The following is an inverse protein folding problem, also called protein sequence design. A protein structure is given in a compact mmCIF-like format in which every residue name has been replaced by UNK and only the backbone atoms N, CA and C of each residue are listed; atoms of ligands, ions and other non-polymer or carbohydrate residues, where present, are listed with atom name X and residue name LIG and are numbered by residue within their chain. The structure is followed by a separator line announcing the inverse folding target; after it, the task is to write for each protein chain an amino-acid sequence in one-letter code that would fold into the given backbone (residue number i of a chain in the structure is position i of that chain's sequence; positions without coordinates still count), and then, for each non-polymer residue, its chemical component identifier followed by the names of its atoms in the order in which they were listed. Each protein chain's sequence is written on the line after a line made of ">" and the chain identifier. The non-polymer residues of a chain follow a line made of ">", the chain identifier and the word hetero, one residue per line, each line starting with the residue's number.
data_IF_795454368369
#
_entry.id   IF_795454368369
#
_cell.length_a   1.000
_cell.length_b   1.000
_cell.length_c   1.000
_cell.angle_alpha   90.00
_cell.angle_beta   90.00
_cell.angle_gamma   90.00
#
_symmetry.space_group_name_H-M   'P 1'
#
loop_
_entity.id
_entity.type
_entity.pdbx_description
1 polymer ?
#
# COMPACT_ATOMS: atom_id res chain seq x y z
N UNK A 1 5.65 6.76 -11.20
CA UNK A 1 6.50 6.15 -12.71
C UNK A 1 5.89 6.50 -14.06
N UNK A 2 5.29 5.57 -13.89
CA UNK A 2 4.36 5.73 -15.38
C UNK A 2 3.31 6.70 -15.62
N UNK A 3 2.44 7.18 -14.75
CA UNK A 3 2.37 9.12 -14.80
C UNK A 3 3.19 9.83 -15.51
N UNK A 4 4.84 10.10 -15.14
CA UNK A 4 5.79 10.41 -15.24
C UNK A 4 5.91 9.97 -17.13
N UNK A 5 5.89 8.93 -17.38
CA UNK A 5 6.38 8.54 -18.45
C UNK A 5 5.34 8.72 -19.87
N UNK A 6 4.25 8.49 -19.41
CA UNK A 6 3.04 9.11 -19.69
C UNK A 6 3.09 10.08 -20.01
N UNK A 7 2.67 11.07 -19.39
CA UNK A 7 2.99 12.78 -19.98
C UNK A 7 4.12 13.16 -20.78
N UNK A 8 5.04 12.19 -20.61
CA UNK A 8 6.33 12.45 -21.24
C UNK A 8 6.07 12.06 -22.58
N UNK A 9 5.08 10.83 -22.83
CA UNK A 9 5.44 10.19 -24.09
C UNK A 9 4.11 11.01 -24.77
N UNK A 10 3.02 11.72 -24.41
CA UNK A 10 2.31 12.52 -24.99
C UNK A 10 2.57 13.63 -24.98
N UNK A 11 3.71 13.90 -24.68
CA UNK A 11 4.72 15.41 -25.37
C UNK A 11 5.10 15.31 -26.54
N UNK A 12 5.92 14.10 -26.38
CA UNK A 12 7.26 13.93 -27.11
C UNK A 12 6.53 12.83 -28.50
N UNK A 13 5.66 12.26 -28.58
CA UNK A 13 5.19 11.14 -29.21
C UNK A 13 6.48 10.28 -29.41
N UNK A 14 7.18 10.06 -28.76
CA UNK A 14 8.32 9.31 -28.65
C UNK A 14 8.66 8.52 -27.25
N UNK A 15 8.44 7.39 -27.09
CA UNK A 15 8.33 6.36 -25.74
C UNK A 15 9.93 6.16 -25.16
N UNK A 16 10.76 6.00 -26.34
CA UNK A 16 12.21 6.11 -26.15
C UNK A 16 12.60 7.30 -25.73
N UNK A 17 12.57 8.72 -25.90
CA UNK A 17 12.90 9.54 -25.67
C UNK A 17 12.25 10.24 -24.38
N UNK A 18 10.89 9.54 -24.04
CA UNK A 18 9.78 9.81 -23.00
C UNK A 18 11.02 9.42 -21.76
N UNK A 19 11.31 7.59 -21.80
CA UNK A 19 11.96 7.19 -20.94
C UNK A 19 13.03 7.84 -20.25
N UNK A 20 13.83 7.88 -21.90
CA UNK A 20 15.60 8.36 -21.64
C UNK A 20 15.61 9.50 -20.73
N UNK A 21 14.61 10.88 -20.99
CA UNK A 21 14.54 12.33 -20.08
C UNK A 21 14.54 12.18 -18.20
N UNK A 22 13.12 10.86 -18.54
CA UNK A 22 12.64 11.04 -16.90
C UNK A 22 12.97 9.69 -16.18
N UNK A 23 13.53 8.88 -16.40
CA UNK A 23 14.94 7.80 -15.80
C UNK A 23 15.41 8.23 -14.59
N UNK A 24 15.99 9.11 -14.49
CA UNK A 24 16.72 9.79 -13.23
C UNK A 24 15.62 10.18 -12.34
N UNK A 25 14.28 10.45 -12.50
CA UNK A 25 13.08 10.68 -11.49
C UNK A 25 12.10 9.35 -11.32
N UNK A 26 12.38 8.33 -11.81
CA UNK A 26 12.26 7.07 -11.54
C UNK A 26 12.40 5.81 -9.96
N UNK A 27 11.63 5.17 -9.55
CA UNK A 27 12.07 4.90 -8.13
C UNK A 27 12.01 3.21 -8.44
N UNK A 28 13.35 2.58 -7.78
CA UNK A 28 13.15 1.04 -8.01
C UNK A 28 11.88 0.75 -7.34
N UNK A 29 11.83 -0.71 -7.82
CA UNK A 29 11.88 -1.72 -9.22
C UNK A 29 11.55 -0.84 -10.43
N UNK A 30 11.11 0.39 -10.47
CA UNK A 30 10.38 0.42 -11.91
C UNK A 30 11.50 1.12 -12.63
N UNK A 31 12.38 2.02 -12.12
CA UNK A 31 13.97 2.14 -12.74
C UNK A 31 14.64 1.23 -13.14
N UNK A 32 15.13 0.16 -12.64
CA UNK A 32 15.89 -1.20 -13.22
C UNK A 32 14.93 -1.68 -14.54
N UNK A 33 14.02 -1.83 -14.78
CA UNK A 33 13.05 -1.94 -15.91
C UNK A 33 13.23 -1.18 -17.04
N UNK A 34 12.85 0.07 -16.98
CA UNK A 34 13.01 1.20 -18.13
C UNK A 34 14.49 0.91 -18.18
N UNK A 35 15.45 0.98 -17.89
CA UNK A 35 17.11 0.73 -18.07
C UNK A 35 17.06 0.04 -18.72
N UNK A 36 16.93 -1.60 -18.49
CA UNK A 36 17.10 -2.18 -19.29
C UNK A 36 16.38 -2.80 -20.76
N UNK A 37 15.05 -1.66 -20.59
CA UNK A 37 14.38 -1.43 -22.01
C UNK A 37 14.98 -0.35 -22.92
N UNK A 38 15.66 0.27 -22.03
CA UNK A 38 16.34 1.66 -22.88
C UNK A 38 17.63 0.57 -23.63
N UNK A 39 18.45 0.10 -22.45
CA UNK A 39 19.72 -0.85 -23.00
C UNK A 39 19.26 -1.71 -24.11
N UNK A 40 18.23 -2.37 -24.37
CA UNK A 40 17.78 -3.13 -25.38
C UNK A 40 17.77 -2.44 -26.79
N UNK A 41 17.10 -1.39 -26.70
CA UNK A 41 16.75 -0.81 -27.85
C UNK A 41 17.78 0.25 -28.44
N UNK A 42 18.53 0.70 -27.58
CA UNK A 42 20.30 1.04 -27.84
C UNK A 42 20.73 0.67 -28.36
N UNK A 43 21.11 -0.76 -27.53
CA UNK A 43 22.32 -1.42 -27.89
C UNK A 43 21.99 -2.76 -28.26
N UNK A 44 20.93 -3.65 -28.25
CA UNK A 44 20.85 -5.10 -28.61
C UNK A 44 20.06 -5.04 -29.95
N UNK A 45 19.01 -4.53 -30.00
CA UNK A 45 17.84 -4.86 -30.89
C UNK A 45 16.83 -3.40 -30.68
N UNK A 46 16.84 -2.70 -31.83
CA UNK A 46 16.18 -1.57 -32.14
C UNK A 46 14.37 -2.11 -32.12
N UNK A 47 13.96 -2.94 -31.97
CA UNK A 47 12.79 -3.66 -32.11
C UNK A 47 12.19 -3.39 -30.51
N UNK A 48 10.77 -2.35 -31.09
CA UNK A 48 9.98 -1.59 -30.46
C UNK A 48 9.17 -2.43 -29.62
N UNK A 49 8.54 -3.35 -30.23
CA UNK A 49 7.32 -3.98 -30.16
C UNK A 49 8.00 -5.24 -29.06
N UNK A 50 9.06 -6.00 -29.75
CA UNK A 50 10.20 -7.42 -28.96
C UNK A 50 10.15 -6.49 -27.51
N UNK A 51 10.93 -5.11 -27.25
CA UNK A 51 11.33 -4.33 -26.13
C UNK A 51 9.99 -3.98 -25.22
N UNK A 52 8.52 -4.13 -26.15
CA UNK A 52 7.72 -3.63 -25.17
C UNK A 52 6.87 -4.95 -24.44
N UNK A 53 7.36 -6.08 -25.26
CA UNK A 53 6.80 -7.51 -24.62
C UNK A 53 7.63 -7.94 -23.11
N UNK A 54 8.63 -7.48 -23.26
CA UNK A 54 9.92 -7.78 -22.29
C UNK A 54 9.32 -6.73 -21.34
N UNK A 55 9.31 -5.56 -21.42
CA UNK A 55 8.87 -4.71 -20.38
C UNK A 55 7.81 -4.91 -19.77
N UNK A 56 6.54 -5.72 -20.81
CA UNK A 56 5.25 -6.09 -19.97
C UNK A 56 5.54 -7.05 -18.67
N UNK A 57 6.32 -8.48 -18.99
CA UNK A 57 6.69 -9.46 -18.37
C UNK A 57 7.64 -9.24 -17.24
N UNK A 58 8.14 -7.80 -16.90
CA UNK A 58 9.23 -7.83 -16.29
C UNK A 58 8.61 -7.47 -15.03
N UNK A 59 6.95 -6.95 -14.97
CA UNK A 59 6.67 -6.39 -13.19
C UNK A 59 4.85 -7.10 -13.51
N UNK A 60 5.02 -7.90 -12.65
CA UNK A 60 3.35 -9.09 -12.22
C UNK A 60 2.25 -8.22 -11.75
N UNK A 61 1.88 -7.08 -12.74
CA UNK A 61 1.12 -6.00 -12.15
C UNK A 61 -0.04 -5.81 -13.60
N UNK A 62 -1.51 -6.20 -13.51
CA UNK A 62 -2.76 -5.69 -14.32
C UNK A 62 -2.49 -4.60 -14.42
N UNK A 63 -2.63 -3.49 -14.21
CA UNK A 63 -2.41 -2.01 -14.84
C UNK A 63 -0.78 -1.70 -15.19
N UNK A 64 0.28 -2.66 -15.00
CA UNK A 64 1.32 -2.57 -15.62
C UNK A 64 0.97 -2.62 -16.91
N UNK A 65 0.88 -4.29 -17.01
CA UNK A 65 -0.09 -4.92 -18.84
C UNK A 65 -0.49 -4.30 -19.87
N UNK A 66 -1.49 -3.52 -18.89
CA UNK A 66 -2.76 -2.65 -19.43
C UNK A 66 -1.86 -1.31 -20.12
N UNK A 67 -1.08 -0.97 -19.45
CA UNK A 67 0.04 0.40 -19.86
C UNK A 67 0.27 -0.14 -21.23
N UNK A 68 1.22 -1.08 -20.94
CA UNK A 68 2.22 -1.91 -21.93
C UNK A 68 1.20 -1.79 -23.29
N UNK A 69 0.15 -3.04 -23.06
CA UNK A 69 -0.53 -3.31 -24.31
C UNK A 69 -1.05 -1.74 -24.77
N UNK A 70 -1.73 -0.70 -24.68
CA UNK A 70 -1.76 0.47 -24.94
C UNK A 70 -0.75 1.44 -25.34
N UNK A 71 0.41 1.41 -24.96
CA UNK A 71 1.17 2.10 -25.35
C UNK A 71 1.44 1.40 -26.84
N UNK A 72 1.75 -0.36 -26.75
CA UNK A 72 1.90 -0.83 -28.09
C UNK A 72 0.90 -0.68 -29.15
N UNK A 73 -0.31 -0.67 -28.87
CA UNK A 73 -1.30 0.31 -29.95
C UNK A 73 -1.06 1.73 -30.54
N UNK A 74 -0.68 2.28 -29.34
CA UNK A 74 -0.23 3.51 -29.86
C UNK A 74 0.86 3.54 -30.64
N UNK A 75 1.66 2.53 -30.93
CA UNK A 75 2.84 2.60 -32.02
C UNK A 75 2.25 1.96 -33.06
N UNK A 76 1.40 1.69 -33.18
CA UNK A 76 0.23 1.10 -34.39
C UNK A 76 -0.34 2.18 -34.92
N UNK A 77 -1.02 2.90 -34.07
CA UNK A 77 -2.37 3.66 -34.14
C UNK A 77 -2.32 4.75 -32.80
N UNK A 78 -1.76 6.19 -33.54
CA UNK A 78 -1.34 7.35 -32.93
C UNK A 78 -2.43 7.93 -32.43
N UNK A 79 -3.65 8.05 -32.82
CA UNK A 79 -5.24 8.37 -31.94
C UNK A 79 -5.77 7.73 -30.89
N UNK A 80 -5.27 6.18 -30.65
CA UNK A 80 -5.33 5.28 -29.27
C UNK A 80 -4.36 6.56 -27.80
N UNK A 81 -3.78 7.56 -28.18
CA UNK A 81 -3.21 7.84 -26.87
C UNK A 81 -3.82 8.53 -26.05
N UNK A 82 -5.06 9.07 -26.03
CA UNK A 82 -6.00 8.87 -25.30
C UNK A 82 -5.90 8.08 -24.27
N UNK A 83 -6.16 7.06 -24.70
CA UNK A 83 -6.42 5.86 -23.78
C UNK A 83 -5.87 5.51 -22.32
N UNK A 84 -4.40 6.34 -22.81
CA UNK A 84 -2.97 6.26 -21.66
C UNK A 84 -3.71 7.26 -20.54
N UNK A 85 -4.54 8.33 -20.41
CA UNK A 85 -4.54 9.01 -19.47
C UNK A 85 -5.61 8.41 -18.51
N UNK A 86 -6.46 7.57 -18.52
CA UNK A 86 -7.54 7.22 -17.64
C UNK A 86 -6.44 5.47 -17.08
N UNK A 87 -5.97 4.98 -17.83
CA UNK A 87 -5.03 4.34 -17.04
C UNK A 87 -4.36 4.27 -16.22
N UNK A 88 -3.62 5.04 -16.25
CA UNK A 88 -2.76 6.07 -15.53
C UNK A 88 -3.45 6.81 -14.02
N UNK A 89 -5.02 7.06 -14.02
CA UNK A 89 -5.70 7.45 -13.18
C UNK A 89 -6.09 6.74 -12.94
N UNK A 90 -6.84 5.22 -13.36
CA UNK A 90 -6.72 4.16 -12.16
C UNK A 90 -6.05 3.74 -11.56
N UNK A 91 -4.51 3.83 -11.72
CA UNK A 91 -3.71 3.29 -11.20
C UNK A 91 -3.72 4.86 -9.46
N UNK A 92 -3.91 5.99 -9.49
CA UNK A 92 -3.62 6.89 -8.70
C UNK A 92 -4.76 7.00 -7.80
N UNK A 93 -5.96 6.35 -8.72
CA UNK A 93 -7.09 5.81 -7.54
C UNK A 93 -7.23 4.60 -7.01
N UNK A 94 -6.53 3.30 -7.33
CA UNK A 94 -6.08 2.56 -6.65
C UNK A 94 -5.41 2.71 -5.32
N UNK A 95 -4.15 3.34 -5.48
CA UNK A 95 -3.18 3.88 -4.46
C UNK A 95 -4.16 5.06 -2.82
N UNK A 96 -4.83 6.03 -3.67
CA UNK A 96 -5.94 6.48 -2.41
C UNK A 96 -6.32 5.87 -1.97
N UNK A 97 -7.61 4.77 -2.80
CA UNK A 97 -8.12 3.37 -2.09
C UNK A 97 -7.47 2.66 -0.87
N UNK A 98 -6.20 2.09 -1.28
CA UNK A 98 -5.47 1.63 -0.60
C UNK A 98 -5.17 2.02 0.75
N UNK A 99 -4.73 3.28 0.33
CA UNK A 99 -4.07 3.98 1.67
C UNK A 99 -5.47 4.44 2.47
N UNK A 100 -6.64 4.85 2.16
CA UNK A 100 -7.82 5.13 2.97
C UNK A 100 -8.53 3.88 3.46
N UNK A 101 -8.31 2.74 2.69
CA UNK A 101 -8.46 1.16 3.38
C UNK A 101 -7.51 1.04 4.34
N UNK A 102 -6.07 1.58 4.34
CA UNK A 102 -5.15 0.74 5.16
C UNK A 102 -5.10 1.85 6.61
N UNK A 103 -5.97 3.10 6.62
CA UNK A 103 -6.17 4.10 7.38
C UNK A 103 -7.57 3.49 8.31
N UNK A 104 -8.65 3.08 7.58
CA UNK A 104 -10.23 2.51 8.11
C UNK A 104 -9.42 1.29 9.14
N UNK A 105 -8.52 0.22 8.20
CA UNK A 105 -8.69 -0.65 9.22
C UNK A 105 -7.57 -0.60 10.26
N UNK A 106 -6.09 0.25 10.37
CA UNK A 106 -5.48 0.73 10.89
C UNK A 106 -5.64 1.10 12.23
N UNK A 107 -6.35 2.37 11.48
CA UNK A 107 -6.69 3.55 12.60
C UNK A 107 -7.09 2.57 13.81
N UNK A 108 -8.44 2.26 14.00
CA UNK A 108 -9.24 1.75 14.91
C UNK A 108 -8.01 0.69 15.80
N UNK A 109 -7.38 -0.05 15.38
CA UNK A 109 -6.36 -0.76 16.03
C UNK A 109 -5.76 -0.59 17.01
N UNK A 110 -4.47 1.01 16.37
CA UNK A 110 -3.92 1.40 17.12
C UNK A 110 -4.34 2.43 18.24
N UNK A 111 -6.00 2.79 17.23
CA UNK A 111 -6.89 3.49 19.12
C UNK A 111 -7.16 2.72 20.34
N UNK A 112 -7.77 1.35 19.98
CA UNK A 112 -7.57 0.19 20.69
C UNK A 112 -6.07 -0.17 21.76
N UNK A 113 -4.97 -0.37 20.78
CA UNK A 113 -3.55 -0.65 21.46
C UNK A 113 -3.94 0.38 22.73
N UNK A 114 -3.88 1.41 22.36
CA UNK A 114 -3.20 3.09 22.91
C UNK A 114 -4.40 2.66 24.28
N UNK A 115 -5.79 2.34 23.99
CA UNK A 115 -6.73 2.62 24.84
C UNK A 115 -7.02 1.25 25.94
N UNK A 116 -6.40 0.29 25.50
CA UNK A 116 -6.00 -0.85 26.41
C UNK A 116 -4.66 -1.04 27.37
N UNK A 117 -3.35 0.20 26.49
CA UNK A 117 -2.29 0.52 27.19
C UNK A 117 -3.00 1.24 28.83
N UNK A 118 -3.75 1.97 28.58
CA UNK A 118 -4.26 3.07 29.20
C UNK A 118 -5.10 2.55 30.67
N UNK A 119 -6.10 1.52 30.05
CA UNK A 119 -6.60 1.09 31.16
C UNK A 119 -5.76 -0.05 32.20
N UNK A 120 -4.79 -0.59 31.42
CA UNK A 120 -3.87 -1.22 32.29
C UNK A 120 -2.53 -0.60 33.20
N UNK A 121 -2.28 0.61 32.72
CA UNK A 121 -1.82 1.32 33.64
C UNK A 121 -2.49 2.40 34.27
N UNK A 122 -3.51 2.30 34.63
CA UNK A 122 -4.68 2.66 35.42
C UNK A 122 -4.26 1.80 36.65
N UNK A 123 -4.47 0.39 36.67
CA UNK A 123 -4.25 -0.29 37.80
C UNK A 123 -2.39 -0.26 38.51
N UNK A 124 -1.86 0.07 38.24
CA UNK A 124 -0.77 0.42 39.01
C UNK A 124 -0.56 2.19 39.08
N UNK A 125 -1.31 3.09 38.79
CA UNK A 125 -1.60 4.36 39.49
C UNK A 125 -2.15 4.41 40.58
N UNK A 126 -2.83 4.07 40.74
CA UNK A 126 -4.22 3.88 41.83
C UNK A 126 -3.20 3.30 42.94
N UNK A 127 -1.97 2.74 43.14
CA UNK A 127 -1.36 2.42 44.10
C UNK A 127 -0.50 3.56 44.39
N UNK A 128 -0.29 4.74 43.78
CA UNK A 128 0.13 5.89 43.59
C UNK A 128 -0.65 6.92 44.28
N UNK A 129 -1.94 6.63 44.04
CA UNK A 129 -2.79 7.93 44.61
C UNK A 129 -3.58 7.13 45.95
N UNK A 130 -3.98 6.03 45.98
CA UNK A 130 -3.98 5.55 47.20
C UNK A 130 -4.10 3.99 47.32
N UNK A 131 -3.33 4.01 48.53
CA UNK A 131 -2.43 2.55 48.65
C UNK A 131 -3.78 1.62 49.31
N UNK A 132 -4.70 2.37 50.43
CA UNK A 132 -5.56 1.40 50.71
C UNK A 132 -7.12 1.07 49.65
N UNK A 133 -6.58 1.63 48.44
CA UNK A 133 -7.80 1.47 47.59
C UNK A 133 -7.24 0.57 46.95
N UNK A 134 -6.09 0.18 46.42
CA UNK A 134 -5.10 -0.84 45.96
C UNK A 134 -5.17 -1.85 46.65
N UNK A 135 -5.00 -2.04 47.61
CA UNK A 135 -5.18 -3.32 48.98
C UNK A 135 -6.09 -3.89 48.90
N UNK A 136 -7.15 -3.12 48.56
CA UNK A 136 -8.96 -3.55 48.64
C UNK A 136 -8.94 -4.04 47.25
N UNK A 137 -8.62 -3.53 46.00
CA UNK A 137 -8.66 -3.76 44.96
C UNK A 137 -8.45 -5.61 44.73
N UNK A 138 -7.14 -5.42 45.18
CA UNK A 138 -6.10 -6.36 44.87
C UNK A 138 -6.34 -7.77 45.94
N UNK A 139 -6.52 -7.43 47.44
CA UNK A 139 -6.51 -8.62 48.22
C UNK A 139 -7.78 -8.64 48.72
N UNK A 140 -9.02 -8.30 48.04
CA UNK A 140 -9.84 -8.71 48.23
C UNK A 140 -10.71 -9.48 47.38
N UNK A 141 -11.42 -10.04 47.64
CA UNK A 141 -12.26 -11.48 46.47
C UNK A 141 -13.19 -10.37 45.55
N UNK A 142 -14.20 -9.82 46.02
CA UNK A 142 -14.63 -8.88 45.29
C UNK A 142 -13.64 -8.10 44.38
N UNK A 143 -12.87 -7.50 44.68
CA UNK A 143 -11.73 -6.47 44.01
C UNK A 143 -11.43 -7.45 43.21
N UNK A 144 -10.60 -8.65 43.42
CA UNK A 144 -10.14 -9.32 41.97
C UNK A 144 -11.27 -10.14 40.98
N UNK A 145 -12.56 -10.11 41.49
CA UNK A 145 -13.44 -10.41 40.45
C UNK A 145 -13.72 -9.14 39.45
N UNK A 146 -13.63 -8.07 39.98
CA UNK A 146 -13.50 -7.07 39.19
C UNK A 146 -12.66 -6.96 37.99
N UNK A 147 -11.40 -6.91 38.77
CA UNK A 147 -9.99 -7.08 38.05
C UNK A 147 -9.94 -8.30 36.95
N UNK A 148 -10.30 -9.22 37.12
CA UNK A 148 -10.78 -10.60 36.28
C UNK A 148 -11.51 -10.46 35.05
N UNK A 149 -13.13 -9.74 35.49
CA UNK A 149 -13.61 -9.44 34.44
C UNK A 149 -13.36 -8.00 33.12
N UNK A 150 -12.86 -7.20 34.01
CA UNK A 150 -12.03 -5.96 33.35
C UNK A 150 -11.19 -6.75 32.16
N UNK A 151 -10.28 -7.19 32.26
CA UNK A 151 -8.87 -8.31 31.88
C UNK A 151 -9.90 -9.00 31.05
N UNK A 152 -10.61 -9.98 31.09
CA UNK A 152 -11.37 -10.76 30.20
C UNK A 152 -12.21 -9.76 29.01
N UNK A 153 -12.86 -8.90 29.68
CA UNK A 153 -13.49 -8.14 28.74
C UNK A 153 -12.44 -7.21 27.91
N UNK A 154 -11.06 -6.80 28.16
CA UNK A 154 -10.07 -6.33 27.39
C UNK A 154 -9.09 -7.41 26.26
N UNK A 155 -9.30 -8.65 27.18
CA UNK A 155 -8.87 -9.91 25.99
C UNK A 155 -10.16 -10.24 25.07
N UNK A 156 -10.90 -10.61 25.47
CA UNK A 156 -12.30 -10.61 24.31
C UNK A 156 -12.39 -9.29 23.28
N UNK A 157 -12.44 -8.22 24.13
CA UNK A 157 -12.34 -7.38 22.42
C UNK A 157 -10.86 -7.17 21.99
N UNK A 158 -9.79 -7.61 22.00
CA UNK A 158 -8.64 -7.79 21.48
C UNK A 158 -8.72 -8.87 20.77
N UNK A 159 -9.24 -9.75 20.72
CA UNK A 159 -9.59 -10.92 19.79
C UNK A 159 -10.11 -10.79 18.60
N UNK A 160 -11.00 -10.10 18.86
CA UNK A 160 -12.55 -9.51 18.13
C UNK A 160 -12.05 -8.42 17.17
N UNK A 161 -10.69 -7.33 17.60
CA UNK A 161 -9.92 -6.43 16.92
C UNK A 161 -9.25 -7.14 15.74
N UNK A 162 -8.48 -7.90 16.37
CA UNK A 162 -7.53 -8.78 15.68
C UNK A 162 -8.08 -9.83 14.74
N UNK A 163 -9.47 -10.25 14.97
CA UNK A 163 -10.04 -11.05 14.07
C UNK A 163 -10.81 -9.87 13.07
N UNK A 164 -11.41 -8.83 13.21
CA UNK A 164 -11.64 -7.96 12.58
C UNK A 164 -10.50 -7.27 11.59
N UNK A 165 -9.27 -6.92 12.11
CA UNK A 165 -8.42 -6.27 11.13
C UNK A 165 -7.45 -7.35 10.69
N UNK A 166 -7.65 -8.24 10.66
CA UNK A 166 -6.91 -9.55 9.94
C UNK A 166 -7.36 -8.89 8.20
N UNK A 167 -6.16 -8.61 7.35
CA UNK A 167 -6.34 -8.47 5.53
C UNK A 167 -7.05 -9.84 5.02
N UNK A 168 -8.07 -9.78 4.31
CA UNK A 168 -8.67 -10.55 3.62
C UNK A 168 -7.40 -10.96 2.61
N UNK A 169 -6.85 -11.68 2.75
CA UNK A 169 -6.22 -12.46 2.02
C UNK A 169 -6.94 -13.13 0.72
N UNK A 170 -7.09 -12.38 -0.45
CA UNK A 170 -7.38 -12.51 -2.05
C UNK A 170 -6.67 -13.70 -2.03
N UNK A 171 -6.59 -14.68 -1.92
CA UNK A 171 -6.53 -16.04 -2.66
C UNK A 171 -6.93 -16.43 -3.80
N UNK A 172 -5.62 -15.74 -4.66
CA UNK A 172 -5.95 -16.64 -6.29
C UNK A 172 -5.90 -18.20 -6.31
#
# INVERSE_FOLDING_TARGET
>A
ALSIITTAYLRSEDLQTAVEENINYLNPPVHGVFRSFLTRIKHIDPDMDAALVDLKAAIDNEVWREWCDAVMACQTDRSLTSILTPIVSKLSDMRVVNAELENLVFGPRKEFITMAILVLINIPLVRFINKDWYHTLVATIPGQMVIAVCLAAVFVSFAFVVKLTQPIEYRR
#
